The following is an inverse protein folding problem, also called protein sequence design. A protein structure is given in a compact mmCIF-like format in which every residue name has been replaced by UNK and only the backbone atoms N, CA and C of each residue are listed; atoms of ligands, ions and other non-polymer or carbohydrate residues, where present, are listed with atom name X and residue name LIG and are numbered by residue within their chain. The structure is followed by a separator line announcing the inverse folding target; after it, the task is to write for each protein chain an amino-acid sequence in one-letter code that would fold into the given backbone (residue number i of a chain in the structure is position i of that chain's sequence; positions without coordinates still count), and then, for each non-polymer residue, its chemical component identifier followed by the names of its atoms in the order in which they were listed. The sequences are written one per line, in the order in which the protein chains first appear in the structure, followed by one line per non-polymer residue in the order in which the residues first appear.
data_IF_129602073217
#
_entry.id   IF_129602073217
#
_cell.length_a   1.000
_cell.length_b   1.000
_cell.length_c   1.000
_cell.angle_alpha   90.00
_cell.angle_beta   90.00
_cell.angle_gamma   90.00
#
_symmetry.space_group_name_H-M   'P 1'
#
loop_
_entity.id
_entity.type
_entity.pdbx_description
1 polymer ?
#
# COMPACT_ATOMS: atom_id res chain seq x y z
N UNK A 1 -15.35 0.02 0.68
CA UNK A 1 -15.81 0.13 -0.59
C UNK A 1 -15.32 1.53 -1.19
N UNK A 2 -14.30 1.93 -2.22
CA UNK A 2 -13.70 2.27 -2.30
C UNK A 2 -14.53 3.56 -3.50
N UNK A 3 -14.47 4.30 -3.06
CA UNK A 3 -14.92 5.64 -3.68
C UNK A 3 -13.99 6.17 -4.88
N UNK A 4 -14.54 5.60 -6.35
CA UNK A 4 -13.95 6.01 -7.49
C UNK A 4 -13.77 7.55 -7.83
N UNK A 5 -13.40 8.67 -6.96
CA UNK A 5 -13.52 9.85 -7.49
C UNK A 5 -11.86 10.50 -7.82
N UNK A 6 -11.92 11.18 -8.25
CA UNK A 6 -10.45 11.41 -8.82
C UNK A 6 -9.74 12.61 -7.27
N UNK A 7 -8.28 12.00 -7.48
CA UNK A 7 -7.69 12.54 -6.36
C UNK A 7 -7.51 14.00 -6.27
N UNK A 8 -7.72 15.00 -6.95
CA UNK A 8 -8.25 16.45 -7.02
C UNK A 8 -9.52 16.23 -6.11
N UNK A 9 -10.25 16.04 -6.69
CA UNK A 9 -11.83 16.30 -6.05
C UNK A 9 -11.71 15.11 -4.02
N UNK A 10 -10.94 14.63 -4.27
CA UNK A 10 -11.21 14.15 -2.18
C UNK A 10 -10.28 15.27 -1.79
N UNK A 11 -9.28 15.75 -2.47
CA UNK A 11 -7.93 17.08 -1.89
C UNK A 11 -9.10 18.05 -1.65
N UNK A 12 -9.78 18.58 -2.14
CA UNK A 12 -10.81 19.98 -2.53
C UNK A 12 -12.00 19.51 -1.32
N UNK A 13 -12.12 18.39 -1.65
CA UNK A 13 -13.08 17.34 0.42
C UNK A 13 -12.26 18.11 1.33
N UNK A 14 -11.13 17.73 1.96
CA UNK A 14 -9.90 17.67 2.59
C UNK A 14 -9.85 18.71 3.25
N UNK A 15 -9.43 20.23 1.64
CA UNK A 15 -9.42 21.27 2.19
C UNK A 15 -10.39 22.37 3.00
N UNK A 16 -11.51 22.08 2.18
CA UNK A 16 -12.75 22.90 2.47
C UNK A 16 -13.24 22.54 3.86
N UNK A 17 -12.81 21.16 4.42
CA UNK A 17 -13.22 20.53 5.45
C UNK A 17 -12.21 21.28 6.91
N UNK A 18 -11.23 21.41 6.39
CA UNK A 18 -10.33 21.87 7.21
C UNK A 18 -10.45 24.38 7.32
N UNK A 19 -11.25 24.29 6.18
CA UNK A 19 -11.36 25.83 6.21
C UNK A 19 -12.54 26.37 6.92
N UNK A 20 -13.04 25.00 8.07
CA UNK A 20 -14.34 24.83 8.68
C UNK A 20 -15.81 24.88 7.76
N UNK A 21 -15.48 24.52 6.66
CA UNK A 21 -17.51 24.07 5.94
C UNK A 21 -18.22 22.76 6.30
N UNK A 22 -19.23 23.09 6.65
CA UNK A 22 -19.92 21.87 6.84
C UNK A 22 -20.13 21.03 5.33
N UNK A 23 -19.94 19.79 5.79
CA UNK A 23 -20.16 18.54 4.47
C UNK A 23 -21.22 19.11 3.91
N UNK A 24 -22.18 19.45 4.10
CA UNK A 24 -23.58 20.05 3.46
C UNK A 24 -23.04 20.92 2.30
N UNK A 25 -22.43 22.23 3.04
CA UNK A 25 -21.78 22.99 1.92
C UNK A 25 -20.73 22.53 1.17
N UNK A 26 -19.90 21.44 1.75
CA UNK A 26 -19.06 21.06 0.47
C UNK A 26 -19.82 20.54 -0.83
N UNK A 27 -20.72 19.55 0.15
CA UNK A 27 -21.58 18.61 -1.00
C UNK A 27 -21.85 19.92 -1.99
N UNK A 28 -22.63 20.92 -1.93
CA UNK A 28 -23.34 21.84 -2.31
C UNK A 28 -22.09 22.63 -3.48
N UNK A 29 -21.18 22.93 -2.78
CA UNK A 29 -20.15 23.60 -3.25
C UNK A 29 -19.49 22.70 -4.92
N UNK A 30 -19.28 21.92 -4.29
CA UNK A 30 -18.30 20.82 -5.25
C UNK A 30 -19.14 19.78 -5.93
N UNK A 31 -20.39 20.30 -6.23
CA UNK A 31 -21.78 19.00 -6.17
C UNK A 31 -22.04 18.08 -6.69
N UNK A 32 -21.31 17.44 -5.36
CA UNK A 32 -21.33 15.67 -5.14
C UNK A 32 -22.28 15.02 -3.99
N UNK A 33 -22.85 14.27 -3.84
CA UNK A 33 -23.50 14.14 -2.63
C UNK A 33 -22.81 13.95 -1.26
N UNK A 34 -23.96 14.65 -0.52
CA UNK A 34 -23.64 14.75 1.00
C UNK A 34 -22.41 13.16 1.51
N UNK A 35 -22.86 12.10 1.38
CA UNK A 35 -22.50 10.67 1.56
C UNK A 35 -21.38 10.77 0.78
N UNK A 36 -20.77 10.88 -0.42
CA UNK A 36 -19.60 10.95 -0.98
C UNK A 36 -18.47 11.70 0.06
N UNK A 37 -19.03 12.77 0.47
CA UNK A 37 -17.95 13.95 1.39
C UNK A 37 -17.88 13.40 2.71
N UNK A 38 -19.06 12.79 3.16
CA UNK A 38 -18.84 11.86 4.44
C UNK A 38 -17.49 10.72 4.15
N UNK A 39 -17.88 9.93 3.46
CA UNK A 39 -16.91 8.69 3.01
C UNK A 39 -15.61 9.09 2.65
N UNK A 40 -15.07 10.08 2.11
CA UNK A 40 -14.14 10.94 1.81
C UNK A 40 -13.41 11.16 3.22
N UNK A 41 -13.95 11.72 3.64
CA UNK A 41 -13.91 12.56 5.44
C UNK A 41 -13.41 11.25 5.98
N UNK A 42 -14.22 10.12 6.24
CA UNK A 42 -14.40 9.11 7.23
C UNK A 42 -12.48 8.37 7.12
N UNK A 43 -12.62 8.57 5.65
CA UNK A 43 -11.26 7.60 5.20
C UNK A 43 -10.18 8.79 5.74
N UNK A 44 -10.16 10.08 5.48
CA UNK A 44 -9.03 11.35 6.13
C UNK A 44 -8.59 10.67 7.64
N UNK A 45 -10.17 10.70 8.13
CA UNK A 45 -9.73 11.05 9.73
C UNK A 45 -9.31 9.99 10.66
N UNK A 46 -9.77 8.59 9.96
CA UNK A 46 -8.86 7.21 9.98
C UNK A 46 -7.64 7.20 9.83
N UNK A 47 -7.15 7.40 8.64
CA UNK A 47 -5.66 7.18 8.21
C UNK A 47 -4.81 8.13 8.00
N UNK A 48 -5.55 9.74 8.21
CA UNK A 48 -4.60 11.36 7.62
C UNK A 48 -4.64 11.17 6.15
N UNK A 49 -4.82 10.37 5.33
CA UNK A 49 -4.62 10.17 4.20
C UNK A 49 -5.63 9.89 3.13
N UNK A 50 -5.64 10.75 2.28
CA UNK A 50 -6.59 10.61 1.15
C UNK A 50 -6.84 10.08 0.34
N UNK A 51 -5.57 9.40 -0.63
CA UNK A 51 -5.40 7.87 -0.87
C UNK A 51 -5.53 7.00 0.39
N UNK A 52 -5.70 5.82 0.00
CA UNK A 52 -5.53 4.68 0.27
C UNK A 52 -4.01 3.83 -0.23
N UNK A 53 -3.02 4.28 0.58
CA UNK A 53 -2.05 3.64 0.48
C UNK A 53 -1.87 2.04 -0.31
N UNK A 54 -2.60 1.50 0.30
CA UNK A 54 -3.32 -0.40 -0.02
C UNK A 54 -3.87 0.08 -1.30
N UNK A 55 -4.00 0.91 -2.40
CA UNK A 55 -4.94 1.02 -3.57
C UNK A 55 -3.73 0.18 -4.64
N UNK A 56 -2.79 0.55 -4.20
CA UNK A 56 -1.38 0.10 -5.19
C UNK A 56 -1.35 -1.35 -4.85
N UNK A 57 -2.17 -2.29 -6.43
CA UNK A 57 -2.29 -3.98 -6.20
C UNK A 57 -2.90 -4.42 -4.55
N UNK A 58 -3.88 -5.10 -5.02
CA UNK A 58 -4.56 -6.50 -4.43
C UNK A 58 -3.12 -7.94 -4.99
N UNK A 59 -2.29 -7.28 -5.10
CA UNK A 59 -1.37 -8.28 -5.19
C UNK A 59 -0.23 -7.85 -4.17
N UNK A 60 -0.59 -9.55 -3.42
CA UNK A 60 1.03 -9.70 -2.62
C UNK A 60 2.06 -9.99 -3.34
N UNK A 61 2.89 -9.00 -3.82
CA UNK A 61 4.51 -8.94 -4.36
C UNK A 61 4.88 -10.33 -3.80
N UNK A 62 4.54 -11.76 -4.23
CA UNK A 62 5.00 -12.31 -3.81
C UNK A 62 6.14 -12.70 -4.66
N UNK A 63 7.54 -12.18 -4.32
CA UNK A 63 8.40 -12.09 -4.45
C UNK A 63 9.28 -13.16 -4.59
N UNK A 64 8.63 -14.47 -3.60
CA UNK A 64 9.01 -15.70 -3.88
C UNK A 64 8.07 -16.70 -3.93
N UNK A 65 7.98 -17.50 -4.71
CA UNK A 65 7.37 -18.83 -5.37
C UNK A 65 6.67 -19.68 -4.58
N UNK A 66 5.64 -20.59 -4.38
CA UNK A 66 5.76 -21.54 -3.50
C UNK A 66 6.55 -22.96 -3.20
N UNK A 67 7.61 -22.66 -4.50
CA UNK A 67 8.48 -23.70 -3.94
C UNK A 67 10.17 -23.18 -3.40
N UNK A 68 9.77 -21.84 -3.48
CA UNK A 68 11.24 -20.95 -3.16
C UNK A 68 10.82 -20.70 -1.68
N UNK A 69 9.26 -20.77 -1.15
CA UNK A 69 9.14 -20.68 0.11
C UNK A 69 9.12 -21.61 0.95
N UNK A 70 9.28 -22.96 0.17
CA UNK A 70 9.50 -24.91 0.81
C UNK A 70 11.20 -24.28 1.03
N UNK A 71 11.63 -23.66 0.23
CA UNK A 71 13.69 -24.20 0.23
C UNK A 71 13.63 -23.39 1.18
N UNK A 72 13.26 -21.75 1.50
CA UNK A 72 14.06 -21.03 2.51
C UNK A 72 13.14 -21.61 3.68
N UNK A 73 12.07 -22.67 3.76
CA UNK A 73 11.87 -22.84 5.13
C UNK A 73 12.40 -24.07 5.47
N UNK A 74 13.20 -25.08 4.83
CA UNK A 74 14.36 -25.82 4.93
C UNK A 74 15.53 -25.48 5.35
N UNK A 75 16.17 -23.81 4.68
CA UNK A 75 17.04 -23.38 5.00
C UNK A 75 17.06 -22.78 6.35
N UNK A 76 16.17 -22.11 6.86
CA UNK A 76 16.13 -21.38 7.93
C UNK A 76 15.91 -22.26 9.35
N UNK A 77 15.40 -23.76 8.87
CA UNK A 77 15.55 -24.95 9.62
C UNK A 77 16.82 -25.30 9.84
N UNK A 78 17.61 -25.50 9.33
CA UNK A 78 19.29 -26.39 8.51
C UNK A 78 20.55 -25.39 9.25
N UNK A 79 19.84 -23.77 9.12
CA UNK A 79 20.61 -22.84 9.09
C UNK A 79 20.74 -21.63 10.06
N UNK A 80 20.19 -21.82 11.09
CA UNK A 80 19.64 -20.90 12.27
C UNK A 80 20.67 -19.71 12.50
N UNK A 81 21.75 -20.18 12.48
CA UNK A 81 22.39 -19.06 12.59
C UNK A 81 22.74 -17.92 11.56
N UNK A 82 22.37 -18.33 10.41
CA UNK A 82 22.86 -17.60 9.07
C UNK A 82 21.52 -16.00 9.18
N UNK A 83 22.80 -15.25 8.47
CA UNK A 83 22.43 -13.51 8.55
C UNK A 83 21.25 -13.62 7.08
N UNK A 84 20.15 -12.84 7.20
CA UNK A 84 19.43 -13.12 6.21
C UNK A 84 20.00 -12.35 4.91
N UNK A 85 21.07 -12.19 4.52
CA UNK A 85 21.67 -11.59 2.87
C UNK A 85 22.52 -13.05 3.21
N UNK A 86 22.78 -13.97 3.70
CA UNK A 86 23.03 -15.14 3.08
C UNK A 86 22.11 -16.34 3.04
N UNK A 87 21.49 -15.79 3.62
CA UNK A 87 19.99 -17.04 3.65
C UNK A 87 19.36 -16.75 1.77
N UNK A 88 19.61 -15.42 1.57
CA UNK A 88 19.10 -14.68 0.33
C UNK A 88 20.01 -15.30 -1.32
N UNK A 89 21.54 -14.88 -0.39
CA UNK A 89 22.65 -15.69 -1.61
C UNK A 89 22.63 -17.26 -1.94
N UNK A 90 22.00 -18.13 -1.10
CA UNK A 90 21.62 -19.47 -0.97
C UNK A 90 20.44 -19.64 -1.73
N UNK A 91 19.27 -19.11 -1.11
CA UNK A 91 18.43 -19.09 -2.33
C UNK A 91 18.45 -18.89 -3.40
N UNK A 92 18.86 -17.96 -3.73
CA UNK A 92 19.18 -17.08 -5.51
C UNK A 92 20.14 -18.84 -6.10
N UNK A 93 21.15 -18.96 -5.48
CA UNK A 93 21.54 -20.30 -5.94
C UNK A 93 21.10 -21.10 -6.13
N UNK A 94 20.11 -21.91 -5.26
CA UNK A 94 19.17 -22.89 -5.68
C UNK A 94 18.02 -22.78 -6.20
N UNK A 95 17.33 -21.31 -6.52
CA UNK A 95 16.32 -21.45 -7.52
C UNK A 95 16.56 -20.83 -8.64
N UNK A 96 17.91 -20.32 -8.96
CA UNK A 96 18.94 -19.65 -10.61
C UNK A 96 18.37 -18.07 -11.05
N UNK A 97 17.34 -17.64 -9.88
CA UNK A 97 16.64 -16.31 -10.00
C UNK A 97 17.54 -15.30 -9.03
N UNK A 98 17.75 -13.76 -9.12
CA UNK A 98 18.08 -13.09 -8.68
C UNK A 98 16.95 -12.46 -8.38
N UNK A 99 16.70 -12.51 -6.31
CA UNK A 99 15.36 -11.77 -6.11
C UNK A 99 15.76 -10.60 -5.47
N UNK A 100 17.00 -9.70 -5.62
CA UNK A 100 17.35 -8.45 -5.46
C UNK A 100 17.83 -7.62 -6.22
N UNK A 101 17.39 -7.17 -7.45
CA UNK A 101 17.90 -5.62 -7.49
C UNK A 101 18.28 -5.07 -6.73
N UNK A 102 19.60 -4.93 -7.00
CA UNK A 102 20.46 -3.76 -6.29
C UNK A 102 19.12 -2.17 -6.00
N UNK A 103 19.34 -2.08 -4.79
CA UNK A 103 18.84 -0.84 -4.49
C UNK A 103 19.89 0.18 -4.62
N UNK A 104 20.83 0.49 -5.48
CA UNK A 104 22.56 0.97 -4.99
C UNK A 104 22.66 1.81 -6.33
N UNK A 105 21.17 3.00 -6.85
CA UNK A 105 21.67 4.11 -7.30
C UNK A 105 21.22 4.90 -6.71
N UNK A 106 21.52 5.61 -5.75
CA UNK A 106 21.27 6.88 -4.89
C UNK A 106 21.35 8.09 -6.02
#
# INVERSE_FOLDING_TARGET
MICTFSEDLKWRVVYLYHDGHSHENIAKLLHISKSTVDRVLQVYVKWRMVMNSWQKLPGHHKTLSRNEMKILRELVKDKVDWYLNELVGELELQTGKFLFQHFGDL
#
